data_IF_254948949672
#
_entry.id   IF_254948949672
#
_cell.length_a   1.000
_cell.length_b   1.000
_cell.length_c   1.000
_cell.angle_alpha   90.00
_cell.angle_beta   90.00
_cell.angle_gamma   90.00
#
_symmetry.space_group_name_H-M   'P 1'
#
loop_
_entity.id
_entity.type
_entity.pdbx_description
1 polymer ?
#
# COMPACT_ATOMS: atom_id res chain seq x y z
N UNK A 1 18.45 3.96 -61.95
CA UNK A 1 18.43 4.27 -60.85
C UNK A 1 16.62 3.75 -59.88
N UNK A 2 17.28 2.80 -58.84
CA UNK A 2 16.20 2.41 -58.43
C UNK A 2 16.99 2.40 -57.36
N UNK A 3 16.98 2.87 -56.15
CA UNK A 3 17.37 2.89 -54.27
C UNK A 3 16.95 2.00 -53.90
N UNK A 4 17.24 1.10 -53.04
CA UNK A 4 16.97 0.32 -52.23
C UNK A 4 16.76 0.88 -51.19
N UNK A 5 15.82 0.64 -50.31
CA UNK A 5 15.48 1.23 -48.61
C UNK A 5 16.02 0.15 -47.99
N UNK A 6 16.62 0.60 -46.95
CA UNK A 6 17.03 -0.07 -45.95
C UNK A 6 16.37 -0.08 -44.70
N UNK A 7 15.31 -1.43 -44.87
CA UNK A 7 14.32 -0.86 -43.20
C UNK A 7 14.75 -1.55 -42.49
N UNK A 8 15.16 -0.37 -41.35
CA UNK A 8 16.03 -0.60 -40.40
C UNK A 8 14.76 -1.33 -39.46
N UNK A 9 15.38 -2.75 -38.90
CA UNK A 9 14.76 -3.29 -38.08
C UNK A 9 14.32 -2.37 -36.51
N UNK A 10 13.27 -2.85 -36.07
CA UNK A 10 12.48 -2.20 -35.06
C UNK A 10 13.48 -2.71 -33.83
N UNK A 11 14.07 -1.77 -33.00
CA UNK A 11 14.97 -1.71 -31.75
C UNK A 11 13.95 -2.61 -31.01
N UNK A 12 14.60 -3.54 -30.10
CA UNK A 12 14.09 -4.22 -29.40
C UNK A 12 13.90 -3.03 -27.88
N UNK A 13 12.40 -3.42 -27.98
CA UNK A 13 12.20 -2.43 -26.51
C UNK A 13 12.53 -2.93 -24.95
N UNK A 14 13.73 -2.42 -24.50
CA UNK A 14 13.90 -2.80 -23.21
C UNK A 14 12.84 -3.68 -22.37
N UNK A 15 13.23 -4.47 -21.49
CA UNK A 15 12.19 -4.92 -20.83
C UNK A 15 11.66 -4.08 -19.82
N UNK A 16 9.95 -4.20 -20.13
CA UNK A 16 9.34 -3.44 -19.08
C UNK A 16 9.63 -3.64 -17.60
N UNK A 17 10.08 -2.48 -16.71
CA UNK A 17 10.44 -2.96 -15.23
C UNK A 17 9.04 -3.21 -14.67
N UNK A 18 8.96 -4.63 -14.11
CA UNK A 18 8.08 -4.96 -13.19
C UNK A 18 7.66 -3.92 -12.18
N UNK A 19 6.67 -4.00 -11.41
CA UNK A 19 5.98 -2.96 -10.39
C UNK A 19 7.34 -3.58 -9.64
N UNK A 20 7.51 -4.29 -8.78
CA UNK A 20 8.07 -4.84 -8.03
C UNK A 20 9.38 -4.11 -7.90
N UNK A 21 10.38 -4.27 -9.09
CA UNK A 21 11.42 -3.92 -9.27
C UNK A 21 11.37 -1.78 -9.83
N UNK A 22 10.35 -1.50 -10.18
CA UNK A 22 10.63 -0.67 -10.07
C UNK A 22 10.57 0.16 -8.68
N UNK A 23 9.60 -0.50 -7.45
CA UNK A 23 9.16 0.12 -6.34
C UNK A 23 10.48 0.00 -5.13
N UNK A 24 11.46 -1.16 -5.82
CA UNK A 24 12.80 -1.17 -5.15
C UNK A 24 13.48 -0.23 -5.69
N UNK A 25 13.48 -0.12 -6.92
CA UNK A 25 14.70 0.99 -7.85
C UNK A 25 14.05 2.63 -6.64
N UNK A 26 12.78 2.73 -6.72
CA UNK A 26 12.27 3.99 -5.80
C UNK A 26 13.11 3.75 -4.73
N UNK A 27 12.39 2.89 -4.37
CA UNK A 27 12.81 3.00 -2.10
C UNK A 27 14.19 3.26 -2.49
N UNK A 28 15.06 2.41 -2.80
CA UNK A 28 16.82 2.49 -2.93
C UNK A 28 17.52 4.05 -3.01
N UNK A 29 16.99 4.46 -3.97
CA UNK A 29 17.16 6.40 -4.31
C UNK A 29 16.38 7.58 -3.82
N UNK A 30 15.33 6.94 -3.31
CA UNK A 30 14.30 8.26 -2.89
C UNK A 30 13.96 7.73 -1.38
N UNK A 31 14.21 6.98 -0.59
CA UNK A 31 13.31 6.63 0.52
C UNK A 31 13.67 7.66 1.45
N UNK A 32 14.55 8.38 1.90
CA UNK A 32 14.98 9.02 2.99
C UNK A 32 14.06 10.40 2.37
N UNK A 33 14.23 10.74 1.39
CA UNK A 33 13.13 11.88 0.84
C UNK A 33 11.41 11.74 1.27
N UNK A 34 10.88 10.84 0.35
CA UNK A 34 9.88 10.79 0.91
C UNK A 34 9.74 9.99 2.14
N UNK A 35 10.12 9.71 2.87
CA UNK A 35 9.59 9.32 4.19
C UNK A 35 9.65 11.57 4.66
N UNK A 36 10.63 11.94 4.77
CA UNK A 36 10.54 13.38 5.27
C UNK A 36 9.40 14.10 4.61
N UNK A 37 9.55 14.36 3.33
CA UNK A 37 8.24 14.95 2.48
C UNK A 37 6.67 14.19 2.83
N UNK A 38 6.55 13.13 2.81
CA UNK A 38 4.82 12.40 2.50
C UNK A 38 4.81 12.51 4.20
N UNK A 39 5.63 12.46 5.62
CA UNK A 39 5.05 12.80 7.16
C UNK A 39 5.26 14.03 7.09
N UNK A 40 5.59 15.12 6.53
CA UNK A 40 5.61 17.03 6.61
C UNK A 40 3.77 17.17 5.77
N UNK A 41 3.68 16.22 4.86
CA UNK A 41 2.25 16.25 4.85
C UNK A 41 0.82 16.46 5.44
N UNK A 42 0.34 17.67 5.69
CA UNK A 42 -1.14 17.76 6.16
C UNK A 42 -1.65 15.95 6.24
N UNK A 43 -2.80 16.16 7.08
CA UNK A 43 -3.83 14.84 6.92
C UNK A 43 -4.31 14.86 4.96
N UNK A 44 -5.49 15.89 5.38
CA UNK A 44 -5.64 16.03 3.89
C UNK A 44 -4.71 15.70 2.87
N UNK A 45 -3.21 16.14 2.88
CA UNK A 45 -2.35 15.85 2.06
C UNK A 45 -2.07 14.42 1.82
N UNK A 46 -1.70 13.77 2.60
CA UNK A 46 -1.22 12.24 2.84
C UNK A 46 -2.95 11.71 2.02
N UNK A 47 -3.93 12.03 2.54
CA UNK A 47 -5.30 11.11 2.34
C UNK A 47 -5.54 11.47 0.63
N UNK A 48 -4.80 12.75 0.22
CA UNK A 48 -4.96 13.43 -1.64
C UNK A 48 -4.16 12.63 -2.28
N UNK A 49 -3.21 12.24 -1.59
CA UNK A 49 -2.38 11.17 -2.47
C UNK A 49 -2.60 9.37 -1.92
N UNK A 50 -3.35 9.31 -1.03
CA UNK A 50 -3.77 7.65 -1.34
C UNK A 50 -4.75 7.99 -2.27
N UNK A 51 -5.74 8.80 -2.19
CA UNK A 51 -6.81 8.91 -3.24
C UNK A 51 -6.39 8.89 -4.65
N UNK A 52 -5.33 9.65 -5.00
CA UNK A 52 -4.94 9.89 -6.12
C UNK A 52 -4.17 8.67 -7.10
N UNK A 53 -3.46 7.87 -5.83
CA UNK A 53 -2.56 6.35 -6.32
C UNK A 53 -4.41 5.26 -6.30
N UNK A 54 -5.30 5.42 -5.59
CA UNK A 54 -6.47 4.81 -5.17
C UNK A 54 -7.95 5.34 -5.03
N UNK A 55 -8.44 5.69 -6.20
CA UNK A 55 -9.92 6.62 -6.22
C UNK A 55 -10.67 6.30 -4.85
N UNK A 56 -11.06 4.74 -5.53
CA UNK A 56 -12.12 4.10 -4.44
C UNK A 56 -11.24 3.39 -3.34
N UNK A 57 -10.40 3.74 -2.65
CA UNK A 57 -9.48 3.27 -1.45
C UNK A 57 -10.64 3.50 0.14
N UNK A 58 -11.27 2.30 0.53
CA UNK A 58 -11.69 2.08 1.30
C UNK A 58 -11.41 2.94 2.66
N UNK A 59 -12.36 3.72 3.30
CA UNK A 59 -12.11 4.44 4.57
C UNK A 59 -11.21 3.33 5.59
N UNK A 60 -11.84 2.90 6.15
CA UNK A 60 -11.47 1.37 7.09
C UNK A 60 -12.77 -0.30 6.69
N UNK A 61 -12.03 -0.74 7.36
CA UNK A 61 -12.45 -2.43 7.02
C UNK A 61 -12.68 -2.99 9.04
N UNK A 62 -14.18 -3.62 8.53
CA UNK A 62 -14.95 -4.03 9.73
C UNK A 62 -14.33 -5.60 9.37
N UNK A 63 -13.92 -6.64 10.13
CA UNK A 63 -13.88 -7.83 9.89
C UNK A 63 -15.53 -8.63 10.55
N UNK A 64 -16.26 -7.63 11.32
CA UNK A 64 -17.08 -8.07 11.79
C UNK A 64 -18.43 -7.95 10.36
N UNK A 65 -18.16 -7.57 9.59
CA UNK A 65 -18.89 -7.01 8.63
C UNK A 65 -19.83 -8.40 7.86
N UNK A 66 -21.21 -8.68 7.85
CA UNK A 66 -21.58 -9.85 7.54
C UNK A 66 -21.08 -10.52 6.36
N UNK A 67 -21.01 -9.40 5.47
CA UNK A 67 -20.86 -9.70 4.07
C UNK A 67 -19.21 -8.73 3.24
N UNK A 68 -18.44 -8.80 3.83
CA UNK A 68 -16.92 -7.94 3.96
C UNK A 68 -17.10 -8.49 2.14
N UNK A 69 -16.64 -6.88 1.14
CA UNK A 69 -16.28 -7.16 -0.35
C UNK A 69 -15.32 -8.21 -0.71
N UNK A 70 -14.62 -9.08 -1.70
CA UNK A 70 -13.53 -9.57 -1.99
C UNK A 70 -12.49 -8.86 -1.59
N UNK A 71 -12.47 -7.41 -2.10
CA UNK A 71 -11.18 -6.44 -2.34
C UNK A 71 -11.03 -6.23 -0.98
N UNK A 72 -11.75 -6.26 0.10
CA UNK A 72 -11.36 -6.33 1.80
C UNK A 72 -10.52 -7.11 2.40
N UNK A 73 -11.20 -8.17 1.43
CA UNK A 73 -10.47 -9.63 2.02
C UNK A 73 -9.31 -9.91 1.53
N UNK A 74 -9.26 -9.35 0.23
CA UNK A 74 -7.80 -9.50 -0.38
C UNK A 74 -6.44 -8.59 0.27
N UNK A 75 -7.01 -7.33 0.12
CA UNK A 75 -6.32 -6.44 0.77
C UNK A 75 -6.84 -5.54 2.22
N UNK A 76 -6.98 -6.35 3.39
CA UNK A 76 -7.48 -5.99 4.69
C UNK A 76 -6.59 -4.53 5.16
N UNK A 77 -4.96 -4.58 4.36
CA UNK A 77 -4.37 -3.21 5.10
C UNK A 77 -4.56 -2.05 4.08
N UNK A 78 -5.47 -2.16 3.07
CA UNK A 78 -5.21 -1.20 2.02
C UNK A 78 -6.78 -0.10 2.79
N UNK A 79 -6.77 0.07 3.51
CA UNK A 79 -7.62 1.27 3.76
C UNK A 79 -7.08 2.37 4.13
N UNK A 80 -7.96 3.43 4.11
CA UNK A 80 -7.21 5.15 4.96
C UNK A 80 -6.47 4.59 5.97
N UNK A 81 -7.37 4.79 6.89
CA UNK A 81 -7.24 4.23 8.39
C UNK A 81 -6.03 3.40 8.83
N UNK A 82 -5.91 2.11 8.01
CA UNK A 82 -4.77 1.55 8.39
C UNK A 82 -4.15 1.88 7.66
N UNK A 83 -3.77 2.84 6.49
CA UNK A 83 -2.18 3.27 5.74
C UNK A 83 -1.84 4.26 6.28
N UNK A 84 -2.73 5.34 7.19
CA UNK A 84 -2.53 6.47 7.88
C UNK A 84 -2.41 6.73 9.31
N UNK A 85 -2.48 5.32 9.98
CA UNK A 85 -2.47 4.89 10.84
C UNK A 85 -1.05 5.42 11.69
N UNK A 86 -0.44 5.65 12.70
CA UNK A 86 0.53 6.15 13.31
C UNK A 86 1.38 7.68 12.78
N UNK A 87 0.08 8.54 11.64
CA UNK A 87 0.66 9.67 11.32
C UNK A 87 1.23 9.18 9.86
N UNK A 88 0.48 8.09 9.24
CA UNK A 88 1.35 7.56 7.61
C UNK A 88 2.38 6.71 7.91
N UNK A 89 2.48 6.41 9.24
CA UNK A 89 4.13 5.17 9.02
C UNK A 89 3.60 4.05 8.65
N UNK A 90 2.62 3.68 9.04
CA UNK A 90 2.31 2.24 8.24
C UNK A 90 2.32 2.27 7.18
N UNK A 91 1.62 2.94 6.19
CA UNK A 91 2.12 3.10 4.85
C UNK A 91 3.60 2.80 4.04
N UNK A 92 5.03 3.61 5.31
CA UNK A 92 5.70 3.77 4.86
C UNK A 92 6.66 2.29 5.02
N UNK A 93 6.30 1.82 6.71
CA UNK A 93 6.58 0.40 6.79
C UNK A 93 6.18 -0.48 5.65
N UNK A 94 4.95 -0.47 5.30
CA UNK A 94 4.60 -1.53 4.07
C UNK A 94 5.67 -1.41 2.82
N UNK A 95 5.60 0.35 1.93
CA UNK A 95 6.75 -0.17 1.49
C UNK A 95 8.02 -0.26 1.48
N UNK A 96 8.61 0.05 2.50
CA UNK A 96 9.63 -0.53 2.71
C UNK A 96 9.29 -2.12 2.68
N UNK A 97 8.97 -2.79 3.33
CA UNK A 97 8.81 -4.17 3.37
C UNK A 97 8.54 -4.85 1.47
N UNK A 98 8.03 -3.93 0.95
CA UNK A 98 7.33 -4.39 -0.27
C UNK A 98 8.39 -4.00 -1.06
N UNK A 99 9.40 -3.38 -0.78
CA UNK A 99 10.92 -2.91 -1.63
C UNK A 99 11.61 -3.62 -1.29
N UNK A 100 12.32 -4.27 0.34
CA UNK A 100 13.23 -4.57 0.67
C UNK A 100 13.22 -6.01 1.05
N UNK A 101 12.30 -6.54 1.51
CA UNK A 101 11.50 -7.88 1.47
C UNK A 101 10.55 -8.63 0.75
N UNK A 102 10.73 -9.08 -0.13
CA UNK A 102 10.14 -9.58 -1.19
C UNK A 102 9.54 -11.03 -0.87
N UNK A 103 10.55 -12.00 -0.60
CA UNK A 103 10.17 -12.75 -0.41
C UNK A 103 9.69 -13.08 0.97
N UNK A 104 9.55 -12.29 1.89
CA UNK A 104 8.97 -12.34 3.03
C UNK A 104 7.20 -12.01 2.79
N UNK A 105 7.45 -11.07 2.09
CA UNK A 105 6.51 -10.43 2.21
C UNK A 105 5.30 -11.41 1.24
N UNK A 106 5.35 -11.84 0.51
CA UNK A 106 5.01 -13.26 -0.85
C UNK A 106 4.93 -14.09 0.21
N UNK A 107 5.89 -15.06 1.40
CA UNK A 107 5.65 -15.93 2.19
C UNK A 107 4.20 -15.17 3.33
N UNK A 108 4.40 -13.96 3.83
CA UNK A 108 3.48 -13.61 4.30
C UNK A 108 1.84 -13.58 3.97
N UNK A 109 2.26 -13.37 2.72
CA UNK A 109 0.50 -13.26 1.67
C UNK A 109 -0.21 -14.43 1.22
N UNK A 110 0.99 -15.36 1.39
CA UNK A 110 0.36 -16.96 1.33
C UNK A 110 0.47 -17.73 2.35
N UNK A 111 0.93 -17.00 3.63
CA UNK A 111 -0.10 -17.24 4.91
C UNK A 111 -1.21 -16.80 5.42
N UNK A 112 -1.28 -15.63 5.08
CA UNK A 112 -3.12 -15.08 5.07
C UNK A 112 -3.88 -15.79 4.05
N UNK A 113 -3.64 -15.72 2.70
CA UNK A 113 -4.66 -16.67 1.85
C UNK A 113 -4.64 -18.25 2.19
N UNK A 114 -3.92 -18.79 2.91
CA UNK A 114 -4.28 -20.01 3.22
C UNK A 114 -5.22 -19.94 4.83
N UNK A 115 -5.06 -19.05 5.57
CA UNK A 115 -5.95 -19.03 6.61
C UNK A 115 -7.31 -18.53 5.53
N UNK A 116 -7.78 -17.72 4.48
CA UNK A 116 -9.05 -17.52 4.13
C UNK A 116 -9.43 -18.98 3.51
N UNK A 117 -7.99 -19.43 3.11
CA UNK A 117 -8.85 -20.67 2.26
C UNK A 117 -9.29 -21.54 3.27
N UNK A 118 -8.58 -21.76 4.56
CA UNK A 118 -9.28 -22.54 5.50
C UNK A 118 -10.42 -22.54 6.16
N UNK A 119 -10.87 -21.21 6.30
CA UNK A 119 -11.78 -20.75 6.62
C UNK A 119 -13.01 -20.71 5.56
N UNK A 120 -13.27 -20.82 4.54
CA UNK A 120 -13.80 -21.38 3.32
C UNK A 120 -14.28 -19.72 2.51
N UNK A 121 -13.44 -18.45 3.18
CA UNK A 121 -13.70 -17.15 2.97
C UNK A 121 -12.31 -16.39 1.67
N UNK A 122 -12.00 -17.17 1.40
CA UNK A 122 -10.90 -16.81 0.43
C UNK A 122 -11.54 -16.34 -0.90
N UNK A 123 -11.49 -15.22 -1.06
CA UNK A 123 -12.06 -14.89 -2.87
C UNK A 123 -11.61 -15.91 -3.86
N UNK A 124 -12.38 -16.10 -4.96
CA UNK A 124 -12.16 -16.98 -6.33
C UNK A 124 -12.04 -16.32 -7.32
N UNK A 125 -10.69 -15.81 -7.95
CA UNK A 125 -11.11 -15.01 -9.44
C UNK A 125 -10.87 -15.99 -10.00
N UNK A 126 -11.17 -17.61 -10.25
CA UNK A 126 -11.25 -17.82 -11.54
C UNK A 126 -12.65 -18.35 -11.95
N UNK A 127 -13.38 -18.01 -11.30
CA UNK A 127 -14.93 -17.49 -11.77
C UNK A 127 -15.26 -18.92 -12.13
N UNK A 128 -15.78 -19.10 -13.42
CA UNK A 128 -16.44 -20.91 -14.23
C UNK A 128 -15.13 -21.82 -14.60
N UNK A 129 -13.72 -20.66 -14.97
CA UNK A 129 -12.84 -21.80 -15.88
C UNK A 129 -12.35 -23.12 -14.95
N UNK A 130 -12.53 -23.16 -13.33
CA UNK A 130 -12.08 -24.38 -12.67
C UNK A 130 -13.53 -25.89 -12.32
N UNK A 131 -14.68 -24.55 -13.01
CA UNK A 131 -15.99 -26.09 -12.40
C UNK A 131 -15.50 -27.01 -12.74
N UNK A 132 -14.99 -27.39 -13.85
CA UNK A 132 -15.48 -28.64 -14.76
C UNK A 132 -13.91 -29.15 -14.40
N UNK A 133 -12.94 -29.33 -13.69
CA UNK A 133 -12.04 -30.28 -13.38
C UNK A 133 -11.59 -30.27 -12.18
N UNK A 134 -11.19 -31.77 -11.52
CA UNK A 134 -11.45 -32.11 -10.44
C UNK A 134 -9.89 -31.54 -9.46
N UNK A 135 -8.85 -30.59 -10.37
CA UNK A 135 -7.74 -30.37 -9.65
C UNK A 135 -7.59 -29.44 -10.63
N UNK A 136 -6.90 -28.22 -10.44
CA UNK A 136 -6.07 -27.29 -10.71
C UNK A 136 -5.36 -26.62 -10.32
N UNK A 137 -3.56 -26.84 -10.41
CA UNK A 137 -2.72 -26.56 -9.82
C UNK A 137 -1.52 -26.07 -10.97
N UNK A 138 -1.10 -25.38 -10.07
CA UNK A 138 0.29 -24.37 -10.44
C UNK A 138 1.94 -25.66 -9.79
N UNK A 139 2.51 -25.68 -11.22
CA UNK A 139 3.83 -26.17 -10.38
C UNK A 139 4.92 -24.82 -10.09
N UNK A 140 5.45 -25.10 -8.85
CA UNK A 140 6.01 -24.15 -8.59
C UNK A 140 7.58 -24.16 -8.90
N UNK A 141 8.05 -24.97 -9.35
CA UNK A 141 9.09 -25.09 -10.12
C UNK A 141 9.05 -25.00 -11.40
N UNK A 142 8.01 -24.56 -12.22
CA UNK A 142 7.63 -23.93 -13.39
C UNK A 142 8.26 -22.57 -13.65
N UNK A 143 9.01 -22.34 -14.53
CA UNK A 143 9.00 -21.09 -14.80
C UNK A 143 7.88 -20.19 -15.29
N UNK A 144 7.69 -20.79 -15.81
CA UNK A 144 6.13 -19.90 -17.12
C UNK A 144 4.53 -20.09 -15.90
N UNK A 145 4.93 -20.98 -14.71
CA UNK A 145 3.51 -21.09 -14.00
C UNK A 145 2.61 -21.56 -14.36
N UNK A 146 2.51 -22.31 -15.63
CA UNK A 146 1.38 -22.32 -16.36
C UNK A 146 0.31 -23.13 -15.22
N UNK A 147 -1.15 -22.99 -15.59
CA UNK A 147 -1.98 -23.55 -15.15
C UNK A 147 -2.34 -25.25 -15.53
N UNK A 148 -2.15 -26.14 -14.88
CA UNK A 148 -2.45 -27.34 -14.69
C UNK A 148 -4.17 -27.98 -14.60
N UNK A 149 -4.34 -28.79 -14.59
CA UNK A 149 -5.45 -29.42 -14.21
C UNK A 149 -5.96 -30.84 -14.77
N UNK A 150 -6.42 -31.47 -13.89
CA UNK A 150 -6.52 -32.74 -13.77
C UNK A 150 -8.20 -32.97 -14.10
N UNK A 151 -8.82 -33.37 -14.98
CA UNK A 151 -10.30 -33.34 -15.74
C UNK A 151 -10.68 -34.86 -14.74
N UNK A 152 -11.94 -34.84 -14.59
CA UNK A 152 -12.84 -35.46 -14.20
C UNK A 152 -12.91 -37.28 -14.02
N UNK A 153 -12.28 -37.21 -15.17
CA UNK A 153 -11.64 -38.86 -15.52
C UNK A 153 -10.23 -39.19 -15.32
N UNK A 154 -9.63 -38.41 -14.44
CA UNK A 154 -8.26 -38.36 -13.97
C UNK A 154 -8.56 -39.65 -12.83
N UNK A 155 -8.04 -40.82 -12.69
CA UNK A 155 -7.73 -41.80 -11.45
C UNK A 155 -7.58 -41.33 -10.13
N UNK A 156 -8.62 -41.85 -9.22
CA UNK A 156 -8.42 -41.39 -7.61
C UNK A 156 -7.11 -40.82 -6.79
N UNK A 157 -5.85 -42.24 -7.31
CA UNK A 157 -4.48 -42.12 -6.96
C UNK A 157 -3.53 -40.66 -7.81
N UNK A 158 -4.31 -40.34 -9.03
CA UNK A 158 -3.32 -39.40 -8.94
C UNK A 158 -3.83 -38.01 -8.52
N UNK A 159 -5.26 -38.24 -8.24
CA UNK A 159 -5.51 -36.78 -7.83
C UNK A 159 -4.84 -36.50 -6.05
N UNK A 160 -5.09 -37.69 -5.74
CA UNK A 160 -4.26 -38.29 -4.24
C UNK A 160 -2.67 -37.49 -4.33
N UNK A 161 -2.27 -38.42 -5.30
CA UNK A 161 -0.75 -38.06 -5.52
C UNK A 161 -0.53 -36.02 -5.43
N UNK A 162 -1.49 -35.68 -6.34
CA UNK A 162 -1.19 -34.37 -6.55
C UNK A 162 -1.67 -33.16 -5.18
N UNK A 163 -2.61 -34.04 -4.27
CA UNK A 163 -2.90 -33.29 -3.37
C UNK A 163 -1.95 -33.31 -2.18
N UNK A 164 -1.32 -34.42 -2.26
CA UNK A 164 -0.38 -34.46 -1.55
C UNK A 164 1.30 -33.48 -1.64
N UNK A 165 1.01 -33.56 -3.47
CA UNK A 165 2.12 -32.73 -4.01
C UNK A 165 2.18 -31.18 -3.01
N UNK A 166 0.44 -31.09 -3.07
CA UNK A 166 0.34 -29.32 -2.87
C UNK A 166 0.69 -29.33 -1.10
N UNK A 167 0.15 -30.51 -0.27
CA UNK A 167 0.28 -29.85 1.26
C UNK A 167 1.95 -30.05 1.30
N UNK A 168 2.97 -30.57 0.85
CA UNK A 168 4.09 -30.71 0.56
C UNK A 168 4.97 -29.49 0.12
N UNK A 169 4.01 -28.65 -0.39
CA UNK A 169 4.06 -27.01 -0.79
C UNK A 169 5.27 -27.21 -2.39
N UNK A 170 4.82 -28.05 -2.83
CA UNK A 170 5.77 -28.43 -4.22
C UNK A 170 4.86 -27.73 -5.51
N UNK A 171 3.27 -28.20 -5.11
CA UNK A 171 2.34 -27.65 -6.30
C UNK A 171 1.64 -26.84 -5.21
N UNK A 172 0.55 -25.88 -5.73
CA UNK A 172 -0.38 -24.95 -5.78
C UNK A 172 -1.46 -24.88 -5.68
N UNK A 173 -2.66 -24.56 -5.23
CA UNK A 173 -3.70 -24.77 -6.08
C UNK A 173 -3.65 -23.81 -6.93
N UNK A 174 -4.52 -23.86 -8.36
CA UNK A 174 -4.74 -22.15 -9.24
C UNK A 174 -5.27 -21.36 -8.39
N UNK A 175 -6.52 -21.63 -7.95
CA UNK A 175 -7.48 -20.72 -7.28
C UNK A 175 -6.09 -19.77 -5.53
N UNK A 176 -5.13 -20.47 -5.42
CA UNK A 176 -5.07 -19.73 -4.62
C UNK A 176 -3.36 -19.26 -4.95
N UNK A 177 -2.85 -19.49 -5.88
CA UNK A 177 -1.78 -19.18 -6.70
C UNK A 177 -2.58 -17.59 -7.52
N UNK A 178 -3.97 -17.89 -8.19
CA UNK A 178 -4.31 -16.78 -8.78
C UNK A 178 -4.59 -15.30 -7.76
N UNK A 179 -5.48 -15.67 -6.85
CA UNK A 179 -5.30 -14.81 -5.58
C UNK A 179 -3.98 -14.04 -4.94
N UNK A 180 -2.72 -14.97 -4.81
CA UNK A 180 -1.69 -14.29 -4.49
C UNK A 180 -1.10 -13.58 -5.52
N UNK A 181 -1.55 -13.44 -6.61
CA UNK A 181 -1.06 -12.63 -7.79
C UNK A 181 -1.98 -11.93 -8.09
N UNK A 182 -3.15 -11.98 -7.61
CA UNK A 182 -4.14 -10.57 -7.33
C UNK A 182 -3.63 -9.55 -5.95
N UNK A 183 -3.70 -10.51 -5.24
CA UNK A 183 -3.19 -9.40 -4.11
C UNK A 183 -1.86 -8.55 -4.16
N UNK A 184 -1.02 -9.43 -4.81
CA UNK A 184 0.45 -8.79 -4.95
C UNK A 184 0.41 -8.07 -6.18
N UNK A 185 -0.46 -7.70 -6.98
CA UNK A 185 -0.63 -6.85 -8.23
C UNK A 185 -1.19 -5.61 -7.15
N UNK A 186 -2.43 -6.12 -6.75
CA UNK A 186 -2.88 -4.85 -6.32
C UNK A 186 -2.56 -4.01 -5.10
N UNK A 187 -1.65 -4.07 -4.17
CA UNK A 187 -0.51 -3.57 -2.95
C UNK A 187 0.45 -2.80 -3.96
N UNK A 188 1.24 -3.78 -5.15
CA UNK A 188 2.36 -3.49 -5.62
C UNK A 188 1.74 -1.80 -6.93
N UNK A 189 1.13 -2.19 -7.26
CA UNK A 189 -0.10 -1.27 -8.33
C UNK A 189 -0.42 0.16 -7.42
N UNK A 190 -0.80 0.29 -5.94
CA UNK A 190 -1.25 1.58 -5.01
C UNK A 190 0.39 1.86 -4.84
N UNK A 191 1.20 1.36 -3.84
CA UNK A 191 2.23 1.77 -3.59
C UNK A 191 3.26 2.19 -5.03
N UNK A 192 3.31 1.37 -6.19
CA UNK A 192 4.00 2.49 -7.44
C UNK A 192 3.32 3.82 -7.77
N UNK A 193 1.93 3.60 -7.85
CA UNK A 193 1.26 5.04 -8.11
C UNK A 193 1.39 6.00 -6.84
N UNK A 194 1.81 5.53 -5.81
CA UNK A 194 2.24 6.38 -4.57
C UNK A 194 3.91 7.21 -4.72
N UNK A 195 4.51 6.29 -5.06
CA UNK A 195 5.62 6.75 -5.48
C UNK A 195 6.21 7.41 -6.88
N UNK A 196 5.20 7.06 -7.57
CA UNK A 196 5.12 7.75 -8.89
C UNK A 196 4.50 9.07 -8.96
N UNK A 197 3.55 9.20 -8.02
CA UNK A 197 3.33 10.82 -7.74
C UNK A 197 4.28 12.11 -6.89
N UNK A 198 5.42 11.11 -6.30
CA UNK A 198 6.16 11.34 -5.51
C UNK A 198 7.46 12.28 -6.60
N UNK A 199 7.41 11.04 -7.60
CA UNK A 199 8.74 11.87 -8.15
C UNK A 199 8.20 12.43 -9.28
N UNK A 200 6.82 12.86 -10.01
CA UNK A 200 6.00 13.66 -10.76
C UNK A 200 5.74 14.59 -10.18
N UNK A 201 5.22 15.22 -8.69
CA UNK A 201 5.28 15.97 -7.89
C UNK A 201 6.47 16.85 -7.42
N UNK A 202 7.44 16.06 -7.37
CA UNK A 202 8.64 16.49 -6.21
C UNK A 202 9.67 16.73 -7.42
N UNK A 203 10.06 15.73 -7.89
CA UNK A 203 11.69 15.61 -8.90
C UNK A 203 11.01 15.75 -10.06
N UNK A 204 9.96 16.27 -10.89
CA UNK A 204 10.12 16.27 -12.12
C UNK A 204 9.00 18.00 -12.06
N UNK A 205 8.40 18.33 -11.36
CA UNK A 205 8.23 19.86 -11.58
C UNK A 205 8.70 20.59 -10.75
N UNK A 206 10.09 20.50 -9.89
CA UNK A 206 10.73 21.66 -9.53
C UNK A 206 9.91 21.87 -8.40
N UNK A 207 9.59 21.36 -7.69
CA UNK A 207 9.35 22.09 -5.74
C UNK A 207 10.92 22.15 -5.43
N UNK A 208 12.25 22.09 -6.33
CA UNK A 208 13.06 22.92 -5.63
C UNK A 208 12.84 24.21 -5.08
N UNK A 209 12.25 24.45 -3.79
CA UNK A 209 12.26 25.40 -2.33
C UNK A 209 13.16 24.25 -1.87
N UNK A 210 14.26 24.58 -1.22
CA UNK A 210 14.91 23.88 0.21
C UNK A 210 13.58 24.19 0.85
N UNK A 211 12.74 22.95 1.46
CA UNK A 211 12.05 22.98 2.56
C UNK A 211 12.89 23.23 3.85
N UNK A 212 13.18 24.17 3.77
CA UNK A 212 13.93 25.15 5.01
C UNK A 212 12.92 25.63 6.01
N UNK A 213 12.01 25.57 6.24
CA UNK A 213 11.07 25.17 7.28
C UNK A 213 9.83 24.80 6.95
N UNK A 214 9.20 23.45 7.84
CA UNK A 214 8.11 22.99 7.42
C UNK A 214 7.19 24.22 8.12
N UNK A 215 6.54 24.67 7.26
CA UNK A 215 5.60 25.85 7.74
C UNK A 215 4.35 24.98 8.38
N UNK A 216 4.04 25.88 9.45
CA UNK A 216 3.08 25.18 10.52
C UNK A 216 1.74 25.46 9.86
N UNK A 217 0.90 24.51 9.22
CA UNK A 217 0.03 24.50 8.42
C UNK A 217 -0.89 23.51 9.95
N UNK A 218 -2.60 23.78 9.30
CA UNK A 218 -3.37 23.26 9.57
C UNK A 218 -3.52 21.63 9.45
N UNK A 219 -2.95 20.79 10.70
CA UNK A 219 -2.72 18.96 10.58
C UNK A 219 -3.61 18.38 9.51
N UNK A 220 -5.34 19.11 9.91
CA UNK A 220 -6.30 18.52 9.10
C UNK A 220 -6.32 18.66 7.72
N UNK A 221 -6.60 20.25 6.96
CA UNK A 221 -6.42 20.56 5.69
C UNK A 221 -5.76 21.23 5.35
N UNK A 222 -4.78 21.93 5.69
CA UNK A 222 -3.04 22.13 5.50
C UNK A 222 -3.63 23.84 5.69
N UNK A 223 -4.65 24.26 5.66
CA UNK A 223 -4.66 26.19 5.81
C UNK A 223 -3.50 26.83 7.05
N UNK A 224 -2.68 27.42 6.62
CA UNK A 224 -1.22 28.34 7.23
C UNK A 224 -2.12 29.49 8.35
N UNK A 225 -3.39 29.08 7.82
CA UNK A 225 -4.22 30.55 8.63
C UNK A 225 -5.79 30.04 9.59
N UNK A 226 -6.53 30.47 10.42
CA UNK A 226 -7.50 30.39 11.07
C UNK A 226 -8.37 30.84 10.18
N UNK A 227 -9.52 29.63 9.98
CA UNK A 227 -10.70 29.83 9.74
C UNK A 227 -12.01 30.73 10.58
N UNK A 228 -11.64 32.18 10.85
CA UNK A 228 -12.31 32.66 11.87
C UNK A 228 -12.96 34.16 10.95
N UNK A 229 -14.70 34.20 10.86
CA UNK A 229 -14.58 35.20 10.11
C UNK A 229 -14.56 36.61 11.03
N UNK A 230 -13.83 36.97 10.10
CA UNK A 230 -14.04 38.59 10.78
C UNK A 230 -12.26 39.19 11.53
N UNK A 231 -11.11 38.11 11.24
CA UNK A 231 -10.02 38.53 11.95
C UNK A 231 -9.21 39.21 10.50
N UNK A 232 -8.89 40.58 10.65
CA UNK A 232 -7.80 40.97 9.65
C UNK A 232 -6.64 41.04 10.05
N UNK A 233 -6.30 40.17 11.11
CA UNK A 233 -4.89 39.74 11.49
C UNK A 233 -4.98 38.25 11.62
N UNK A 234 -3.48 38.00 10.34
CA UNK A 234 -3.46 36.17 10.53
C UNK A 234 -3.43 35.97 11.93
N UNK A 235 -4.20 35.23 12.17
CA UNK A 235 -4.11 34.77 13.46
C UNK A 235 -3.85 33.53 14.06
N UNK A 236 -2.87 32.86 14.53
CA UNK A 236 -1.72 32.09 14.75
C UNK A 236 -2.95 30.39 15.01
N UNK A 237 -2.56 29.54 14.30
CA UNK A 237 -3.58 28.30 14.31
C UNK A 237 -3.57 27.99 15.58
N UNK A 238 -4.43 27.13 16.03
CA UNK A 238 -5.00 26.83 17.38
C UNK A 238 -3.95 25.28 17.64
N UNK A 239 -3.29 25.57 18.67
CA UNK A 239 -2.14 24.47 19.24
C UNK A 239 -2.80 23.19 20.15
N UNK A 240 -2.24 22.16 19.39
CA UNK A 240 -3.08 20.99 20.76
C UNK A 240 -2.09 20.84 21.62
N UNK A 241 -2.63 20.49 22.91
CA UNK A 241 -1.86 20.25 24.24
C UNK A 241 -0.39 19.48 24.25
N UNK A 242 -0.58 18.59 23.09
CA UNK A 242 1.12 18.37 22.59
C UNK A 242 2.18 19.09 21.44
N UNK A 243 2.10 20.34 21.50
CA UNK A 243 2.60 21.53 20.31
C UNK A 243 2.83 21.02 19.13
N UNK A 244 2.58 19.64 19.00
CA UNK A 244 3.11 19.31 17.42
C UNK A 244 2.29 19.07 16.36
N UNK A 245 0.94 19.57 16.58
CA UNK A 245 -0.28 19.57 15.83
C UNK A 245 -0.73 21.27 16.22
N UNK A 246 -1.15 21.72 14.75
CA UNK A 246 -2.00 22.99 14.67
C UNK A 246 -3.65 22.85 13.75
N UNK A 247 -4.22 23.73 14.54
CA UNK A 247 -5.16 23.65 13.80
C UNK A 247 -6.16 24.98 12.99
N UNK A 248 -7.07 24.92 12.16
CA UNK A 248 -7.49 26.51 11.62
C UNK A 248 -8.56 27.28 12.30
N UNK A 249 -9.02 25.75 13.05
CA UNK A 249 -10.59 25.81 13.48
C UNK A 249 -10.55 24.59 14.79
N UNK A 250 -11.99 24.70 15.41
CA UNK A 250 -11.96 23.84 16.33
C UNK A 250 -12.57 22.32 15.79
N UNK A 251 -13.18 22.26 14.97
CA UNK A 251 -14.00 21.57 14.06
C UNK A 251 -12.92 19.81 13.61
N UNK A 252 -11.65 21.06 13.00
CA UNK A 252 -11.06 20.23 12.32
C UNK A 252 -9.84 19.62 13.15
N UNK A 253 -9.78 20.24 14.71
CA UNK A 253 -8.90 19.44 16.06
C UNK A 253 -10.22 18.18 16.56
N UNK A 254 -11.70 18.38 15.66
CA UNK A 254 -12.42 17.01 16.95
C UNK A 254 -12.13 16.04 15.64
N UNK A 255 -11.95 16.71 14.12
CA UNK A 255 -12.25 15.35 13.50
C UNK A 255 -10.66 14.90 13.08
N UNK A 256 -9.95 16.07 13.19
CA UNK A 256 -8.68 14.97 13.20
C UNK A 256 -8.47 14.12 14.46
N UNK A 257 -8.70 13.90 15.85
CA UNK A 257 -8.66 13.61 17.35
C UNK A 257 -8.58 12.41 16.78
N UNK A 258 -9.50 11.91 16.25
CA UNK A 258 -9.17 10.37 16.22
C UNK A 258 -7.78 9.56 15.26
N UNK A 259 -7.55 10.58 14.60
CA UNK A 259 -6.25 9.87 14.05
C UNK A 259 -4.99 10.54 15.08
N UNK A 260 -4.97 11.45 15.66
CA UNK A 260 -4.10 12.43 16.24
C UNK A 260 -3.92 11.83 17.84
N UNK A 261 -4.88 11.48 18.70
CA UNK A 261 -5.23 11.06 19.97
C UNK A 261 -3.72 10.04 20.66
N UNK A 262 -3.80 8.81 19.65
CA UNK A 262 -2.21 7.89 19.97
C UNK A 262 -1.21 8.22 19.71
N UNK A 263 -1.04 9.29 18.62
CA UNK A 263 0.58 10.21 18.87
C UNK A 263 0.69 11.33 19.86
N UNK A 264 -0.43 12.04 19.95
CA UNK A 264 -0.58 12.93 20.85
C UNK A 264 -0.25 12.67 22.14
N UNK A 265 -0.97 11.44 23.14
CA UNK A 265 -0.28 11.16 23.90
C UNK A 265 0.94 10.11 24.58
N UNK A 266 1.42 9.71 23.56
CA UNK A 266 2.88 9.55 23.13
C UNK A 266 4.04 10.72 22.57
N UNK A 267 3.47 11.40 22.21
CA UNK A 267 4.52 13.07 22.27
C UNK A 267 4.56 13.75 23.51
N UNK A 268 3.60 13.96 24.45
CA UNK A 268 3.44 14.38 25.41
C UNK A 268 4.19 13.37 26.76
N UNK A 269 4.11 11.96 26.91
CA UNK A 269 4.58 11.36 27.30
C UNK A 269 6.31 11.27 27.19
N UNK A 270 6.75 11.69 25.97
CA UNK A 270 8.34 11.89 25.56
C UNK A 270 8.59 12.83 25.93
N UNK A 271 7.40 14.18 25.60
CA UNK A 271 8.20 15.51 25.76
C UNK A 271 8.85 15.63 27.67
N UNK A 272 7.65 14.77 28.27
CA UNK A 272 7.70 14.92 29.57
C UNK A 272 9.58 14.37 30.40
N UNK A 273 8.94 12.69 29.69
CA UNK A 273 10.84 12.53 29.49
C UNK A 273 11.55 12.95 29.28
N UNK A 274 11.85 13.78 28.36
CA UNK A 274 13.16 14.55 28.81
C UNK A 274 13.39 15.81 28.74
N UNK A 275 12.14 16.90 29.81
CA UNK A 275 11.97 18.01 30.52
C UNK A 275 12.41 17.21 31.66
N UNK A 276 12.05 15.85 32.28
CA UNK A 276 12.93 15.42 33.62
C UNK A 276 14.18 15.05 33.77
N UNK A 277 14.77 14.75 32.34
CA UNK A 277 16.14 14.40 32.07
C UNK A 277 16.83 16.13 31.94
N UNK A 278 16.18 16.86 31.52
CA UNK A 278 17.12 18.11 31.68
C UNK A 278 17.23 18.90 32.86
N UNK A 279 15.99 18.39 33.64
CA UNK A 279 15.89 19.19 34.88
C UNK A 279 17.14 18.40 36.03
N UNK A 280 17.25 17.04 35.93
CA UNK A 280 18.61 16.66 36.65
C UNK A 280 20.10 16.85 36.10
#
# INVERSE_FOLDING_TARGET
MAGAADAAAPAARAPEESPSGYLTRFWRANASAFMRWFLALPYAGQVSLLRNASPDIPLSYDPKEPRPQATQLLTPELTLKALLEENGKVLLRLMNARATKVDQCSRHDLLYLASLRASGTMPTFSGETFKHVSLAFIDLADPEHNVQSLLPSASPEIIEQKKDLIKQGKLMEADVWLTLQMRQQVILTLLTNVAHTFETMFLKQVMVGEVSAAEVGCRYCGASTRKDEGAENAASLLRCACEAAFYCCKEHQVEDWTNHKTSCKTIRKEKAAVEKQEAN
#
